data_IF_217520125026
#
_entry.id   IF_217520125026
#
_cell.length_a   1.000
_cell.length_b   1.000
_cell.length_c   1.000
_cell.angle_alpha   90.00
_cell.angle_beta   90.00
_cell.angle_gamma   90.00
#
_symmetry.space_group_name_H-M   'P 1'
#
loop_
_entity.id
_entity.type
_entity.pdbx_description
1 polymer ?
#
# COMPACT_ATOMS: atom_id res chain seq x y z
N UNK A 1 10.91 1.05 -4.44
CA UNK A 1 11.10 0.50 -3.37
C UNK A 1 10.33 -0.61 -3.33
N UNK A 2 10.34 -1.14 -2.28
CA UNK A 2 9.77 -2.53 -1.32
C UNK A 2 8.79 -2.29 -0.40
N UNK A 3 7.61 -2.38 0.26
CA UNK A 3 6.76 -2.04 0.93
C UNK A 3 6.67 -3.77 1.69
N UNK A 4 6.95 -3.76 2.56
CA UNK A 4 6.51 -5.01 3.00
C UNK A 4 5.70 -5.04 4.39
N UNK A 5 4.50 -5.47 3.48
CA UNK A 5 3.42 -5.72 4.43
C UNK A 5 3.35 -6.49 5.81
N UNK A 6 2.71 -6.21 6.91
CA UNK A 6 3.10 -6.79 8.63
C UNK A 6 1.99 -6.62 8.63
N UNK A 7 1.23 -8.03 9.78
CA UNK A 7 0.75 -8.05 10.39
C UNK A 7 0.66 -8.52 11.44
N UNK A 8 1.72 -8.29 12.17
CA UNK A 8 2.33 -8.98 13.28
C UNK A 8 1.42 -8.33 14.70
N UNK A 9 1.25 -9.18 15.50
CA UNK A 9 0.39 -9.09 16.97
C UNK A 9 1.46 -9.05 17.69
N UNK A 10 2.74 -9.09 17.87
CA UNK A 10 3.67 -9.08 18.93
C UNK A 10 4.49 -7.88 18.82
N UNK A 11 4.30 -6.78 19.27
CA UNK A 11 4.60 -5.43 19.53
C UNK A 11 6.44 -5.53 18.92
N UNK A 12 6.88 -6.01 20.21
CA UNK A 12 8.28 -6.09 20.07
C UNK A 12 9.06 -7.04 18.67
N UNK A 13 8.23 -8.36 18.29
CA UNK A 13 8.83 -8.96 17.00
C UNK A 13 8.07 -7.76 15.78
N UNK A 14 7.37 -6.99 15.68
CA UNK A 14 6.84 -6.04 14.70
C UNK A 14 8.24 -5.02 14.70
N UNK A 15 8.34 -4.53 15.82
CA UNK A 15 9.41 -3.37 15.97
C UNK A 15 10.96 -4.23 15.52
N UNK A 16 11.28 -5.21 15.38
CA UNK A 16 12.00 -5.74 15.00
C UNK A 16 12.10 -6.14 13.43
N UNK A 17 11.05 -6.24 12.83
CA UNK A 17 10.61 -6.43 11.76
C UNK A 17 10.76 -5.20 10.56
N UNK A 18 10.19 -4.09 11.55
CA UNK A 18 9.87 -2.65 10.81
C UNK A 18 11.61 -1.91 10.40
N UNK A 19 12.62 -2.65 11.26
CA UNK A 19 14.12 -2.38 11.06
C UNK A 19 14.66 -3.21 9.94
N UNK A 20 14.50 -3.95 9.43
CA UNK A 20 14.89 -4.92 7.98
C UNK A 20 14.43 -4.66 7.20
N UNK A 21 13.53 -3.70 6.91
CA UNK A 21 13.09 -3.17 6.01
C UNK A 21 13.37 -1.27 5.64
N UNK A 22 13.14 -1.25 4.12
CA UNK A 22 13.55 -0.02 3.93
C UNK A 22 11.94 0.65 4.12
N UNK A 23 11.05 0.17 3.70
CA UNK A 23 9.39 0.37 3.92
C UNK A 23 8.64 -0.83 4.07
N UNK A 24 7.57 0.32 5.42
CA UNK A 24 6.61 -1.35 5.75
C UNK A 24 5.02 -0.78 5.85
N UNK A 25 4.37 -1.48 5.69
CA UNK A 25 2.75 -1.37 5.73
C UNK A 25 2.86 -1.80 7.06
N UNK A 26 2.19 -1.38 7.64
CA UNK A 26 1.35 -1.58 8.92
C UNK A 26 -0.16 -1.87 8.82
N UNK A 27 -0.08 -3.04 9.37
CA UNK A 27 -2.02 -3.47 8.53
C UNK A 27 -2.65 -3.31 10.47
N UNK A 28 -2.95 -2.28 11.07
CA UNK A 28 -3.34 -1.93 12.17
C UNK A 28 -4.73 -2.98 12.67
N UNK A 29 -5.64 -2.83 11.72
CA UNK A 29 -6.67 -3.67 11.54
C UNK A 29 -6.37 -5.30 12.33
N UNK A 30 -5.14 -5.71 11.91
CA UNK A 30 -4.59 -7.20 12.11
C UNK A 30 -3.96 -7.13 13.08
N UNK A 31 -2.82 -6.22 13.42
CA UNK A 31 -2.11 -5.84 14.42
C UNK A 31 -2.72 -5.73 16.23
N UNK A 32 -3.95 -5.29 15.93
CA UNK A 32 -4.19 -4.77 17.34
C UNK A 32 -3.82 -4.61 18.51
N UNK A 33 -2.35 -2.99 17.93
CA UNK A 33 -1.98 -2.40 19.06
C UNK A 33 -2.41 -1.27 19.28
N UNK A 34 -2.45 -0.77 20.89
CA UNK A 34 -2.76 0.44 21.64
C UNK A 34 -2.41 1.52 20.80
N UNK A 35 -3.25 3.06 21.15
CA UNK A 35 -2.77 3.88 20.35
C UNK A 35 -1.07 4.33 20.85
N UNK A 36 -0.55 3.94 22.47
CA UNK A 36 0.61 4.05 22.60
C UNK A 36 1.39 3.60 21.91
N UNK A 37 1.45 2.03 21.54
CA UNK A 37 2.22 1.41 20.90
C UNK A 37 2.11 1.81 19.54
N UNK A 38 1.17 2.34 18.80
CA UNK A 38 1.32 2.58 17.76
C UNK A 38 2.29 4.23 17.16
N UNK A 39 2.13 4.76 18.34
CA UNK A 39 3.23 5.81 18.26
C UNK A 39 4.48 5.89 18.68
N UNK A 40 4.70 4.85 19.01
CA UNK A 40 6.33 4.12 19.46
C UNK A 40 6.78 3.62 18.41
N UNK A 41 5.51 2.73 17.88
CA UNK A 41 5.97 2.10 16.26
C UNK A 41 6.62 2.95 15.32
N UNK A 42 5.43 4.17 15.27
CA UNK A 42 5.47 5.23 13.69
C UNK A 42 6.46 5.95 14.12
N UNK A 43 7.13 6.69 15.37
CA UNK A 43 8.02 7.68 15.88
C UNK A 43 9.57 6.78 15.15
N UNK A 44 9.66 5.40 15.26
CA UNK A 44 10.83 4.58 15.35
C UNK A 44 11.36 4.32 14.25
N UNK A 45 10.62 4.46 12.80
CA UNK A 45 11.18 4.50 11.31
C UNK A 45 10.04 5.60 10.53
N UNK A 46 11.08 6.03 9.34
CA UNK A 46 10.59 6.68 8.79
C UNK A 46 9.47 6.94 7.50
N UNK A 47 9.91 5.21 7.07
CA UNK A 47 8.99 5.10 6.14
C UNK A 47 7.80 4.25 6.61
N UNK A 48 6.96 4.26 7.00
CA UNK A 48 5.55 3.27 8.00
C UNK A 48 4.42 4.02 6.93
N UNK A 49 3.57 3.01 6.32
CA UNK A 49 2.18 2.96 5.84
C UNK A 49 1.23 2.52 6.74
N UNK A 50 0.49 3.44 7.36
CA UNK A 50 -0.22 3.18 8.45
C UNK A 50 -2.04 2.96 7.57
N UNK A 51 -2.11 1.49 7.48
CA UNK A 51 -3.31 0.51 6.90
C UNK A 51 -4.10 0.17 8.38
N UNK A 52 -5.93 0.73 7.85
CA UNK A 52 -6.81 -0.36 9.01
C UNK A 52 -7.98 0.21 8.20
N UNK A 53 -7.83 -1.44 7.73
CA UNK A 53 -9.18 -2.39 6.74
C UNK A 53 -10.49 -1.96 7.64
N UNK A 54 -11.34 -1.54 6.83
CA UNK A 54 -12.98 -2.12 7.50
C UNK A 54 -13.04 -3.35 8.12
N UNK A 55 -13.34 -3.78 8.97
CA UNK A 55 -13.15 -4.62 10.20
C UNK A 55 -14.65 -4.33 10.91
N UNK A 56 -15.49 -5.63 11.63
CA UNK A 56 -16.12 -5.58 12.46
C UNK A 56 -16.23 -4.05 13.58
N UNK A 57 -14.57 -3.76 13.39
CA UNK A 57 -14.58 -2.24 14.16
C UNK A 57 -15.74 -0.94 13.50
N UNK A 58 -15.90 -0.01 14.41
CA UNK A 58 -16.80 0.83 13.44
C UNK A 58 -15.50 2.29 13.16
N UNK A 59 -16.34 2.92 11.99
CA UNK A 59 -15.29 4.22 11.42
C UNK A 59 -14.14 4.72 12.89
N UNK A 60 -14.83 5.30 13.84
CA UNK A 60 -14.38 6.04 14.61
C UNK A 60 -13.33 5.75 15.52
N UNK A 61 -13.46 4.22 15.79
CA UNK A 61 -12.03 3.64 16.42
C UNK A 61 -11.02 3.45 14.99
N UNK A 62 -11.62 3.12 14.04
CA UNK A 62 -10.51 3.15 12.87
C UNK A 62 -10.03 4.84 12.79
N UNK A 63 -10.71 5.58 12.88
CA UNK A 63 -9.83 6.58 12.61
C UNK A 63 -9.17 7.37 13.83
N UNK A 64 -9.35 7.16 15.14
CA UNK A 64 -8.73 7.25 16.37
C UNK A 64 -7.45 6.44 15.87
N UNK A 65 -7.37 4.88 15.12
CA UNK A 65 -6.40 4.34 15.17
C UNK A 65 -5.43 5.02 14.31
N UNK A 66 -5.43 5.15 12.69
CA UNK A 66 -4.92 6.16 11.93
C UNK A 66 -4.27 7.69 12.41
N UNK A 67 -5.61 8.31 13.37
CA UNK A 67 -4.82 9.36 14.15
C UNK A 67 -3.73 9.40 14.47
N UNK A 68 -3.72 8.46 15.62
CA UNK A 68 -2.26 7.61 16.11
C UNK A 68 -1.43 7.76 15.59
N UNK A 69 -1.35 7.03 14.21
CA UNK A 69 -0.51 6.80 13.44
C UNK A 69 0.37 7.91 12.84
N UNK A 70 -0.94 8.60 12.08
CA UNK A 70 -0.53 10.26 11.46
C UNK A 70 0.60 11.35 12.63
N UNK A 71 -0.05 11.61 13.73
CA UNK A 71 0.33 12.03 14.56
C UNK A 71 2.02 11.47 15.42
N UNK A 72 2.37 10.57 15.13
CA UNK A 72 3.12 10.03 15.26
C UNK A 72 4.53 9.56 13.93
N UNK A 73 4.19 10.44 13.27
CA UNK A 73 5.20 10.37 11.60
C UNK A 73 4.83 9.55 10.76
N UNK A 74 3.95 8.93 10.54
CA UNK A 74 3.32 8.02 9.79
C UNK A 74 3.45 8.74 8.09
N UNK A 75 4.58 7.96 7.55
CA UNK A 75 4.75 8.50 6.16
C UNK A 75 4.01 8.61 4.72
N UNK A 76 3.10 7.75 5.47
CA UNK A 76 1.87 7.21 4.42
C UNK A 76 0.58 6.78 5.34
N UNK A 77 -0.74 7.20 4.83
CA UNK A 77 -2.27 6.76 5.40
C UNK A 77 -2.85 6.09 4.27
N UNK A 78 -3.40 4.72 3.88
CA UNK A 78 -3.69 4.04 3.33
C UNK A 78 -5.73 4.06 3.30
N UNK A 79 -6.62 4.90 2.79
CA UNK A 79 -7.78 4.82 2.94
C UNK A 79 -8.49 4.40 1.89
N UNK A 80 -9.59 3.88 2.02
CA UNK A 80 -10.40 2.56 0.81
C UNK A 80 -10.76 4.04 0.26
N UNK A 81 -11.31 3.45 -0.90
CA UNK A 81 -12.23 4.47 -1.67
C UNK A 81 -13.50 4.86 -1.78
N UNK A 82 -14.08 3.20 -1.05
CA UNK A 82 -15.33 3.09 -0.85
C UNK A 82 -15.45 2.95 0.58
N UNK A 83 -15.01 4.05 1.57
CA UNK A 83 -15.02 4.74 2.79
C UNK A 83 -16.01 6.39 2.45
N UNK A 84 -16.29 6.40 3.64
CA UNK A 84 -18.03 7.31 3.54
C UNK A 84 -16.99 8.82 3.29
N UNK A 85 -17.63 9.90 2.58
CA UNK A 85 -16.69 10.64 2.21
C UNK A 85 -16.29 11.84 3.75
N UNK A 86 -16.63 11.45 4.79
CA UNK A 86 -16.98 12.67 6.06
C UNK A 86 -15.92 11.62 6.67
N UNK A 87 -15.23 9.97 6.11
CA UNK A 87 -14.09 9.71 7.06
C UNK A 87 -12.65 10.24 6.10
N UNK A 88 -13.02 9.95 4.57
CA UNK A 88 -12.34 9.92 3.84
C UNK A 88 -11.37 11.48 4.19
N UNK A 89 -12.56 12.66 4.27
CA UNK A 89 -11.93 14.33 4.56
C UNK A 89 -11.45 14.39 5.83
N UNK A 90 -11.78 13.54 7.04
CA UNK A 90 -11.20 13.72 8.43
C UNK A 90 -9.79 12.94 7.85
N UNK A 91 -9.53 12.15 7.38
CA UNK A 91 -8.40 11.43 7.36
C UNK A 91 -7.19 12.49 6.50
N UNK A 92 -7.76 12.81 5.10
CA UNK A 92 -6.40 13.50 4.01
C UNK A 92 -6.91 14.83 5.02
N UNK A 93 -7.55 15.46 5.74
CA UNK A 93 -7.22 17.08 6.56
C UNK A 93 -6.24 16.41 7.65
N UNK A 94 -6.31 15.77 8.58
CA UNK A 94 -5.47 15.32 9.62
C UNK A 94 -4.30 14.90 8.77
N UNK A 95 -3.97 13.83 7.71
CA UNK A 95 -2.65 13.91 6.78
C UNK A 95 -1.66 15.00 6.15
N UNK A 96 -2.65 16.00 6.19
CA UNK A 96 -1.91 17.26 5.42
C UNK A 96 -1.29 18.11 6.96
N UNK A 97 -2.58 18.38 7.68
CA UNK A 97 -1.59 18.80 8.79
C UNK A 97 -0.40 18.66 9.45
N UNK A 98 -0.12 17.15 9.31
CA UNK A 98 0.99 16.39 9.94
C UNK A 98 1.52 16.17 9.01
N UNK A 99 1.52 16.35 7.36
CA UNK A 99 2.71 16.06 6.36
C UNK A 99 2.81 14.45 6.34
N UNK A 100 1.39 13.62 6.04
CA UNK A 100 1.70 12.51 6.22
C UNK A 100 1.22 12.12 4.71
N UNK A 101 1.56 11.54 3.79
CA UNK A 101 0.95 11.36 2.48
C UNK A 101 -0.16 10.72 2.45
N UNK A 102 -1.48 11.03 1.14
CA UNK A 102 -2.39 9.80 1.36
C UNK A 102 -2.67 8.98 -0.08
N UNK A 103 -2.64 7.57 0.58
CA UNK A 103 -2.88 7.10 -0.27
C UNK A 103 -4.90 6.69 -0.51
N UNK A 104 -5.89 6.94 -2.03
CA UNK A 104 -6.34 6.38 -2.06
C UNK A 104 -6.52 5.08 -2.29
N UNK A 105 -6.89 3.85 -1.91
CA UNK A 105 -6.92 2.88 -2.50
C UNK A 105 -8.46 1.68 -2.98
N UNK A 106 -7.66 1.85 -4.17
CA UNK A 106 -9.18 0.92 -4.78
C UNK A 106 -9.28 -0.97 -5.06
N UNK A 107 -9.72 -1.50 -4.59
CA UNK A 107 -9.53 -2.92 -4.41
C UNK A 107 -10.54 -3.73 -5.54
N UNK A 108 -10.58 -4.80 -6.16
CA UNK A 108 -11.18 -5.62 -6.91
C UNK A 108 -10.96 -6.83 -6.84
N UNK A 109 -11.62 -8.05 -6.19
CA UNK A 109 -11.21 -8.90 -5.88
C UNK A 109 -12.21 -10.10 -6.68
N UNK A 110 -12.73 -9.64 -7.66
CA UNK A 110 -13.25 -10.16 -8.64
C UNK A 110 -12.49 -10.27 -10.05
N UNK A 111 -12.31 -9.00 -10.95
CA UNK A 111 -11.62 -8.92 -12.00
C UNK A 111 -10.97 -7.56 -12.09
N UNK A 112 -10.32 -7.51 -13.03
CA UNK A 112 -9.45 -5.99 -13.77
C UNK A 112 -10.67 -5.55 -14.84
N UNK A 113 -10.74 -4.12 -14.44
CA UNK A 113 -11.48 -3.63 -15.02
C UNK A 113 -10.58 -3.16 -16.56
N UNK A 114 -11.16 -2.74 -17.60
CA UNK A 114 -10.65 -2.22 -18.80
C UNK A 114 -10.19 -0.94 -18.63
N UNK A 115 -8.79 -0.88 -19.01
CA UNK A 115 -7.94 0.57 -18.61
C UNK A 115 -9.02 1.53 -19.04
N UNK A 116 -9.67 1.92 -19.46
CA UNK A 116 -10.62 3.18 -19.52
C UNK A 116 -10.98 3.43 -18.18
N UNK A 117 -11.56 2.28 -17.45
CA UNK A 117 -12.23 2.36 -16.25
C UNK A 117 -11.60 2.82 -15.57
N UNK A 118 -10.14 2.00 -15.80
CA UNK A 118 -8.86 1.99 -14.27
C UNK A 118 -8.71 3.37 -14.43
N UNK A 119 -8.32 4.08 -15.90
CA UNK A 119 -8.30 6.18 -15.78
C UNK A 119 -9.52 6.81 -15.12
N UNK A 120 -10.80 5.95 -15.14
CA UNK A 120 -12.28 6.99 -14.24
C UNK A 120 -11.33 6.79 -12.93
N UNK A 121 -11.26 5.65 -12.53
CA UNK A 121 -10.94 5.48 -10.92
C UNK A 121 -9.91 5.77 -10.65
N UNK A 122 -8.80 6.44 -11.28
CA UNK A 122 -7.79 7.46 -10.87
C UNK A 122 -8.06 8.57 -10.94
N UNK A 123 -9.18 9.48 -12.00
CA UNK A 123 -9.38 10.35 -12.07
C UNK A 123 -10.14 10.50 -10.71
N UNK A 124 -11.23 9.86 -10.73
CA UNK A 124 -12.10 10.31 -8.69
C UNK A 124 -11.49 10.54 -7.97
N UNK A 125 -10.07 8.83 -7.90
CA UNK A 125 -9.55 8.93 -6.77
C UNK A 125 -8.61 10.51 -6.54
N UNK A 126 -8.01 10.90 -7.66
CA UNK A 126 -7.04 12.35 -7.18
C UNK A 126 -8.43 13.50 -7.05
N UNK A 127 -9.62 13.39 -7.79
CA UNK A 127 -11.08 14.62 -7.30
C UNK A 127 -11.33 14.78 -5.67
N UNK A 128 -10.62 13.61 -4.91
CA UNK A 128 -11.05 13.73 -3.48
C UNK A 128 -9.51 14.66 -2.81
N UNK A 129 -8.28 14.94 -3.61
CA UNK A 129 -7.26 15.58 -3.37
C UNK A 129 -6.60 15.04 -2.76
N UNK A 130 -5.69 13.49 -2.92
CA UNK A 130 -5.23 12.36 -2.66
C UNK A 130 -3.49 12.43 -3.03
N UNK A 131 -2.81 12.24 -2.31
CA UNK A 131 -1.14 12.21 -2.86
C UNK A 131 -1.09 11.30 -4.22
N UNK A 132 -1.73 10.01 -3.71
CA UNK A 132 -1.64 8.72 -4.49
C UNK A 132 -2.62 7.87 -4.68
N UNK A 133 -3.08 7.61 -5.75
CA UNK A 133 -3.88 6.69 -6.16
C UNK A 133 -3.34 4.92 -6.26
N UNK A 134 -3.53 4.10 -5.48
CA UNK A 134 -3.72 2.31 -5.40
C UNK A 134 -4.50 1.87 -6.12
N UNK A 135 -4.48 1.23 -7.19
CA UNK A 135 -5.59 0.30 -7.53
C UNK A 135 -4.51 -1.31 -7.44
N UNK A 136 -5.45 -2.31 -6.82
CA UNK A 136 -5.13 -4.17 -7.13
C UNK A 136 -6.58 -4.43 -7.09
N UNK A 137 -6.52 -5.52 -8.59
CA UNK A 137 -7.53 -6.08 -9.07
C UNK A 137 -6.75 -7.52 -8.97
N UNK A 138 -7.94 -8.09 -9.30
CA UNK A 138 -7.69 -9.74 -9.65
C UNK A 138 -7.49 -10.14 -11.07
N UNK A 139 -6.32 -10.51 -11.35
CA UNK A 139 -6.22 -10.89 -12.72
C UNK A 139 -6.15 -12.21 -12.91
N UNK A 140 -7.64 -12.44 -14.15
CA UNK A 140 -7.85 -13.33 -14.76
C UNK A 140 -7.38 -13.81 -16.02
N UNK A 141 -7.01 -13.32 -16.82
CA UNK A 141 -6.08 -13.50 -17.74
C UNK A 141 -5.43 -12.30 -17.55
N UNK A 142 -4.14 -12.93 -18.84
CA UNK A 142 -2.94 -12.24 -19.04
C UNK A 142 -2.91 -10.57 -19.62
N UNK A 143 -4.17 -10.99 -20.36
CA UNK A 143 -4.20 -9.29 -20.62
C UNK A 143 -4.70 -8.43 -19.76
N UNK A 144 -5.17 -8.63 -18.65
CA UNK A 144 -5.68 -7.95 -17.69
C UNK A 144 -4.50 -6.85 -17.14
N UNK A 145 -3.33 -7.97 -17.16
CA UNK A 145 -1.61 -7.30 -16.62
C UNK A 145 -1.62 -6.02 -18.12
N UNK A 146 -1.23 -6.10 -18.79
CA UNK A 146 -1.48 -4.50 -19.93
C UNK A 146 -2.18 -3.97 -19.38
N UNK A 147 -3.85 -3.86 -18.99
CA UNK A 147 -4.12 -2.79 -19.09
C UNK A 147 -3.96 -1.63 -17.86
N UNK A 148 -3.50 -3.25 -16.62
CA UNK A 148 -3.03 -2.19 -15.33
C UNK A 148 -1.65 -1.68 -15.41
N UNK A 149 -0.60 -2.00 -16.46
CA UNK A 149 0.43 -1.72 -16.39
C UNK A 149 0.22 -0.38 -17.41
N UNK A 150 -0.91 -0.13 -18.62
CA UNK A 150 -1.04 0.67 -19.13
C UNK A 150 -1.12 2.27 -18.88
N UNK A 151 -1.55 2.23 -17.95
CA UNK A 151 -2.21 3.36 -16.98
C UNK A 151 -0.95 4.64 -16.34
N UNK A 152 -0.01 3.61 -16.67
CA UNK A 152 1.65 4.73 -15.70
C UNK A 152 2.00 5.44 -17.05
N UNK A 153 2.77 6.16 -16.89
CA UNK A 153 3.83 7.62 -17.35
C UNK A 153 2.46 8.52 -17.60
N UNK A 154 1.53 8.89 -17.00
CA UNK A 154 1.29 10.20 -17.01
C UNK A 154 1.52 11.64 -15.94
N UNK A 155 2.42 10.87 -15.20
CA UNK A 155 2.74 12.60 -14.70
C UNK A 155 2.01 11.73 -13.13
N UNK A 156 1.63 10.93 -12.52
CA UNK A 156 0.23 10.99 -11.56
C UNK A 156 1.23 10.02 -10.71
N UNK A 157 1.10 9.75 -9.25
CA UNK A 157 1.85 8.96 -8.27
C UNK A 157 0.47 8.01 -8.36
N UNK A 158 1.48 6.47 -9.25
CA UNK A 158 0.13 5.77 -8.64
C UNK A 158 0.96 4.16 -8.10
N UNK A 159 0.31 3.28 -7.55
CA UNK A 159 0.29 2.44 -7.25
C UNK A 159 -0.67 1.28 -7.99
N UNK A 160 -0.44 0.73 -8.93
CA UNK A 160 -1.11 0.15 -9.35
C UNK A 160 -0.44 -1.77 -9.72
N UNK A 161 -1.30 -2.79 -9.39
CA UNK A 161 -1.11 -3.72 -9.49
C UNK A 161 -1.92 -4.81 -9.50
N UNK A 162 -1.62 -6.06 -9.87
CA UNK A 162 -2.83 -7.37 -9.75
C UNK A 162 -2.41 -8.09 -8.74
N UNK A 163 -3.60 -9.08 -8.50
CA UNK A 163 -3.79 -9.78 -7.11
C UNK A 163 -3.87 -10.84 -8.00
N UNK A 164 -3.29 -12.00 -7.44
CA UNK A 164 -3.31 -13.84 -8.00
C UNK A 164 -2.08 -13.65 -8.50
N UNK A 165 -1.65 -15.29 -8.60
CA UNK A 165 -0.40 -15.83 -9.31
C UNK A 165 -0.16 -14.98 -10.88
N UNK A 166 -1.21 -15.04 -11.85
CA UNK A 166 -1.15 -14.36 -12.85
C UNK A 166 -0.72 -12.94 -13.00
N UNK A 167 -1.30 -12.38 -11.97
CA UNK A 167 -1.12 -10.68 -11.63
C UNK A 167 0.95 -10.26 -11.32
N UNK A 168 1.22 -11.61 -10.94
CA UNK A 168 2.50 -11.19 -9.92
C UNK A 168 3.40 -10.23 -10.76
N UNK A 169 3.74 -10.66 -12.08
CA UNK A 169 4.53 -9.63 -13.02
C UNK A 169 3.73 -8.18 -13.11
N UNK A 170 2.95 -7.49 -12.55
CA UNK A 170 2.57 -6.53 -12.43
C UNK A 170 2.99 -5.59 -11.13
N UNK A 171 3.27 -6.72 -10.42
CA UNK A 171 4.18 -6.33 -8.96
C UNK A 171 5.24 -6.36 -8.68
N UNK A 172 6.34 -6.87 -10.04
CA UNK A 172 7.16 -6.72 -10.23
C UNK A 172 7.90 -5.29 -11.14
N UNK A 173 6.97 -5.12 -11.99
CA UNK A 173 6.97 -3.95 -12.70
C UNK A 173 6.51 -2.47 -12.21
N UNK A 174 5.72 -2.64 -11.17
CA UNK A 174 5.35 -1.26 -11.39
C UNK A 174 6.01 0.06 -10.30
N UNK A 175 7.00 -0.58 -10.09
CA UNK A 175 8.20 0.38 -9.30
C UNK A 175 8.97 0.51 -10.87
N UNK A 176 9.61 -0.09 -11.46
CA UNK A 176 10.00 0.38 -12.51
C UNK A 176 9.17 1.32 -13.96
N UNK A 177 7.55 0.81 -13.96
CA UNK A 177 6.98 1.89 -14.23
C UNK A 177 6.32 3.35 -13.38
N UNK A 178 7.31 3.76 -12.33
CA UNK A 178 6.97 4.96 -12.09
C UNK A 178 6.31 4.76 -10.38
N UNK A 179 6.10 3.58 -10.08
CA UNK A 179 5.27 3.63 -8.84
C UNK A 179 6.19 3.84 -7.93
N UNK A 180 6.20 4.20 -6.45
CA UNK A 180 7.45 4.79 -5.58
C UNK A 180 7.37 3.40 -4.65
N UNK A 181 6.40 2.58 -4.55
CA UNK A 181 6.79 1.11 -4.43
C UNK A 181 6.07 0.09 -4.79
N UNK A 182 6.00 -0.94 -4.62
CA UNK A 182 5.16 -2.59 -4.51
C UNK A 182 4.99 -3.36 -3.47
N UNK A 183 4.32 -3.95 -3.33
CA UNK A 183 3.92 -4.54 -1.88
C UNK A 183 4.26 -6.01 -1.71
N UNK A 184 5.16 -6.38 -0.69
CA UNK A 184 5.47 -7.99 -0.28
C UNK A 184 5.24 -8.60 0.52
N UNK A 185 5.54 -9.50 0.91
CA UNK A 185 5.58 -10.13 1.88
C UNK A 185 6.62 -10.17 2.89
N UNK A 186 6.99 -10.65 4.04
CA UNK A 186 7.81 -11.07 4.73
C UNK A 186 8.56 -12.43 3.91
N UNK A 187 7.52 -13.48 3.98
CA UNK A 187 7.43 -14.83 3.80
C UNK A 187 6.34 -15.20 3.23
N UNK A 188 6.23 -16.73 2.61
CA UNK A 188 5.17 -17.10 1.82
C UNK A 188 3.77 -17.41 2.74
N UNK A 189 4.25 -17.32 4.08
CA UNK A 189 3.37 -17.57 5.38
C UNK A 189 2.50 -16.31 5.68
N UNK A 190 3.30 -14.86 5.62
CA UNK A 190 2.94 -13.97 5.85
C UNK A 190 2.83 -13.17 4.77
N UNK A 191 1.73 -13.91 3.91
CA UNK A 191 1.21 -13.35 2.96
C UNK A 191 -0.02 -12.65 3.05
N UNK A 192 -0.45 -10.99 2.69
CA UNK A 192 -1.71 -10.42 3.20
C UNK A 192 -2.87 -10.42 2.35
N UNK A 193 -2.43 -10.90 1.06
CA UNK A 193 -2.67 -10.61 -0.43
C UNK A 193 -2.51 -11.89 -1.69
N UNK A 194 -3.49 -12.08 -2.15
CA UNK A 194 -3.20 -13.37 -3.06
C UNK A 194 -2.12 -13.08 -4.27
N UNK A 195 -0.87 -13.54 -4.58
CA UNK A 195 0.01 -13.28 -5.03
C UNK A 195 0.90 -12.16 -4.84
N UNK A 196 1.14 -11.78 -3.36
CA UNK A 196 2.33 -11.25 -2.89
C UNK A 196 4.04 -12.29 -3.08
N UNK A 197 4.57 -11.07 -3.48
CA UNK A 197 6.21 -12.12 -3.69
C UNK A 197 6.78 -11.80 -2.35
N UNK A 198 7.44 -12.77 -1.52
CA UNK A 198 8.51 -12.76 -0.45
C UNK A 198 9.82 -11.82 -0.80
N UNK A 199 9.49 -10.32 -0.11
CA UNK A 199 10.64 -9.41 0.02
C UNK A 199 12.19 -10.02 -0.39
N UNK A 200 12.53 -11.05 -0.09
CA UNK A 200 14.27 -11.22 -0.87
C UNK A 200 14.03 -12.00 -2.03
N UNK A 201 12.85 -12.45 -2.50
CA UNK A 201 12.36 -12.47 -4.11
C UNK A 201 12.50 -11.71 -4.86
N UNK A 202 11.85 -10.68 -4.66
CA UNK A 202 11.21 -9.43 -5.48
C UNK A 202 12.78 -8.61 -5.52
N UNK A 203 13.58 -8.25 -3.96
CA UNK A 203 15.08 -7.80 -4.38
C UNK A 203 15.82 -8.88 -5.48
N UNK A 204 15.91 -9.58 -5.18
CA UNK A 204 16.65 -10.45 -6.33
C UNK A 204 16.38 -10.38 -7.39
N UNK A 205 14.90 -10.29 -8.02
CA UNK A 205 14.35 -9.68 -9.26
C UNK A 205 14.99 -8.35 -9.65
N UNK A 206 14.85 -7.38 -8.82
CA UNK A 206 15.57 -6.22 -9.03
C UNK A 206 16.93 -6.23 -9.45
N UNK A 207 17.55 -6.82 -8.39
CA UNK A 207 18.97 -7.26 -9.08
C UNK A 207 19.70 -7.26 -10.07
N UNK A 208 18.83 -8.59 -10.17
CA UNK A 208 19.14 -9.21 -11.68
C UNK A 208 18.48 -7.92 -13.15
N UNK A 209 18.08 -7.27 -12.69
CA UNK A 209 16.96 -6.50 -13.44
C UNK A 209 18.10 -5.07 -13.69
N UNK A 210 19.02 -4.62 -12.84
CA UNK A 210 19.85 -3.62 -12.58
C UNK A 210 20.93 -3.73 -13.41
N UNK A 211 21.13 -3.07 -14.56
CA UNK A 211 22.67 -2.91 -15.11
C UNK A 211 23.82 -3.24 -14.41
N UNK A 212 24.96 -4.11 -14.96
CA UNK A 212 25.92 -4.07 -14.37
C UNK A 212 26.60 -2.77 -14.35
N UNK A 213 27.36 -2.99 -13.03
CA UNK A 213 27.47 -1.54 -13.02
C UNK A 213 29.36 -1.02 -14.04
N UNK A 214 29.59 -2.36 -14.33
CA UNK A 214 31.13 -2.13 -15.22
C UNK A 214 30.37 -2.12 -16.46
N UNK A 215 30.01 -1.38 -17.18
CA UNK A 215 30.19 -0.81 -18.64
C UNK A 215 30.18 0.48 -18.83
#
# INVERSE_FOLDING_TARGET
>A
MICVSLQEKNFQQCMELIRRFECCEIRLDLCRFSCNEIRVLFASHPRLVATCRPTDTGDEERKKILFCAIEAGAAYVDIEMESSLSFKMDIIHKAREHRCATILSYHNYEYTPPATMLENIIEEGFSHGVDVVKIATYVRVERDNAALMSVYGKGRRLIVFGMGEKGMITRVAAPLLGAEFTFACVDEDSATAPGQIPYERLKKIYQLMQPDSSL
#
